data_IF_119880289739
#
_entry.id   IF_119880289739
#
_cell.length_a   1.000
_cell.length_b   1.000
_cell.length_c   1.000
_cell.angle_alpha   90.00
_cell.angle_beta   90.00
_cell.angle_gamma   90.00
#
_symmetry.space_group_name_H-M   'P 1'
#
loop_
_entity.id
_entity.type
_entity.pdbx_description
1 polymer ?
#
# COMPACT_ATOMS: atom_id res chain seq x y z
N UNK A 1 -20.06 12.85 15.13
CA UNK A 1 -19.16 12.17 14.61
C UNK A 1 -19.64 11.88 13.00
N UNK A 2 -18.84 13.03 11.88
CA UNK A 2 -19.27 12.70 10.60
C UNK A 2 -18.14 11.86 10.12
N UNK A 3 -19.09 10.97 9.39
CA UNK A 3 -18.23 9.78 8.50
C UNK A 3 -18.51 10.47 7.05
N UNK A 4 -17.39 10.60 6.81
CA UNK A 4 -17.08 11.14 5.29
C UNK A 4 -17.36 9.85 4.31
N UNK A 5 -18.16 9.72 3.90
CA UNK A 5 -18.33 8.77 2.43
C UNK A 5 -17.49 8.92 1.48
N UNK A 6 -16.24 9.38 1.22
CA UNK A 6 -15.65 9.64 -0.34
C UNK A 6 -15.38 8.13 -0.67
N UNK A 7 -16.35 7.85 -1.52
CA UNK A 7 -16.37 6.62 -2.34
C UNK A 7 -14.33 6.02 -2.89
N UNK A 8 -14.29 5.27 -2.48
CA UNK A 8 -12.86 4.91 -2.93
C UNK A 8 -11.93 5.04 -4.03
N UNK A 9 -13.48 5.44 -5.08
CA UNK A 9 -13.43 6.09 -6.25
C UNK A 9 -12.83 7.23 -6.89
N UNK A 10 -13.07 7.89 -5.62
CA UNK A 10 -12.96 9.71 -5.75
C UNK A 10 -11.32 9.26 -4.48
N UNK A 11 -11.06 8.77 -4.17
CA UNK A 11 -9.70 9.14 -3.52
C UNK A 11 -8.89 8.51 -4.21
N UNK A 12 -9.08 7.00 -5.05
CA UNK A 12 -8.19 6.32 -6.31
C UNK A 12 -8.08 7.37 -7.30
N UNK A 13 -8.48 8.54 -7.48
CA UNK A 13 -8.18 9.13 -9.00
C UNK A 13 -7.82 10.58 -8.63
N UNK A 14 -7.66 11.05 -7.26
CA UNK A 14 -6.82 11.76 -6.32
C UNK A 14 -5.48 11.95 -5.70
N UNK A 15 -5.36 10.05 -5.65
CA UNK A 15 -4.24 9.50 -4.84
C UNK A 15 -3.61 8.91 -5.98
N UNK A 16 -2.46 9.20 -6.40
CA UNK A 16 -1.54 8.89 -7.78
C UNK A 16 -1.39 7.50 -7.28
N UNK A 17 -1.55 6.83 -8.58
CA UNK A 17 -1.46 5.62 -8.21
C UNK A 17 0.48 4.61 -8.41
N UNK A 18 1.05 6.13 -8.54
CA UNK A 18 2.86 5.97 -8.44
C UNK A 18 2.81 5.56 -7.17
N UNK A 19 2.42 6.43 -6.23
CA UNK A 19 2.48 6.72 -4.89
C UNK A 19 2.17 5.59 -4.37
N UNK A 20 1.18 4.86 -4.45
CA UNK A 20 0.37 3.99 -3.58
C UNK A 20 0.11 2.53 -4.39
N UNK A 21 0.53 1.47 -3.52
CA UNK A 21 0.49 -0.12 -4.14
C UNK A 21 -0.37 -0.82 -3.27
N UNK A 22 -0.82 -1.75 -3.60
CA UNK A 22 -1.92 -2.25 -3.59
C UNK A 22 -1.08 -4.02 -3.01
N UNK A 23 -1.51 -3.91 -1.90
CA UNK A 23 -0.01 -4.55 -1.07
C UNK A 23 -1.18 -5.97 -0.32
N UNK A 24 -2.86 -5.93 -0.21
CA UNK A 24 -3.66 -6.93 -0.19
C UNK A 24 -4.70 -7.07 -0.69
N UNK A 25 -5.74 -7.54 -0.63
CA UNK A 25 -7.04 -7.94 -1.75
C UNK A 25 -8.10 -6.37 -0.59
N UNK A 26 -7.41 -6.48 0.16
CA UNK A 26 -8.23 -5.48 1.28
C UNK A 26 -7.17 -4.13 1.39
N UNK A 27 -5.83 -3.65 1.36
CA UNK A 27 -5.17 -3.19 1.90
C UNK A 27 -4.18 -2.16 0.89
N UNK A 28 -4.06 -1.08 0.90
CA UNK A 28 -3.23 0.22 -0.29
C UNK A 28 -2.06 0.79 0.85
N UNK A 29 -1.03 0.80 0.31
CA UNK A 29 -0.01 1.03 1.17
C UNK A 29 0.46 2.06 -0.05
N UNK A 30 0.77 3.72 0.23
CA UNK A 30 1.99 4.40 -0.07
C UNK A 30 3.42 4.05 0.02
N UNK A 31 3.56 3.69 -1.19
CA UNK A 31 5.06 3.53 -1.37
C UNK A 31 6.18 4.41 -0.83
N UNK A 32 6.05 6.04 -1.06
CA UNK A 32 7.05 7.05 -0.28
C UNK A 32 6.81 7.23 1.49
N UNK A 33 6.10 6.12 1.93
CA UNK A 33 5.70 6.27 3.73
C UNK A 33 5.96 4.74 4.12
N UNK A 34 6.89 4.03 2.99
CA UNK A 34 7.16 2.77 3.21
C UNK A 34 8.75 3.47 3.69
N UNK A 35 8.89 3.15 5.52
CA UNK A 35 10.18 2.98 5.85
C UNK A 35 11.17 1.46 5.05
N UNK A 36 10.49 0.37 5.41
CA UNK A 36 11.16 -1.29 4.81
C UNK A 36 9.98 -1.87 4.26
N UNK A 37 10.49 -2.77 3.65
CA UNK A 37 9.93 -3.82 3.00
C UNK A 37 10.16 -5.09 3.61
N UNK A 38 9.67 -6.20 4.53
CA UNK A 38 10.43 -7.40 4.63
C UNK A 38 9.47 -8.31 3.69
N UNK A 39 10.12 -9.82 4.16
CA UNK A 39 9.17 -10.71 3.12
C UNK A 39 7.94 -11.05 2.92
N UNK A 40 7.29 -10.86 4.19
CA UNK A 40 6.40 -11.14 4.52
C UNK A 40 5.04 -9.58 4.97
N UNK A 41 5.62 -8.38 5.14
CA UNK A 41 5.08 -7.38 5.71
C UNK A 41 5.95 -6.11 5.45
N UNK A 42 5.21 -4.92 5.39
CA UNK A 42 5.99 -3.51 4.89
C UNK A 42 5.67 -2.66 6.53
N UNK A 43 6.56 -2.24 6.27
CA UNK A 43 6.98 -0.94 7.92
C UNK A 43 6.82 -0.04 7.09
N UNK A 44 5.54 0.70 7.70
CA UNK A 44 5.47 2.48 7.49
C UNK A 44 6.85 3.46 8.47
N UNK A 45 6.51 4.21 7.67
CA UNK A 45 7.52 5.72 8.56
C UNK A 45 6.86 5.51 9.71
N UNK A 46 5.66 5.47 9.95
CA UNK A 46 4.91 5.86 11.49
C UNK A 46 4.85 4.68 12.20
N UNK A 47 5.98 3.72 12.12
CA UNK A 47 5.80 2.50 12.42
C UNK A 47 4.28 1.62 12.98
N UNK A 48 3.85 1.22 11.67
CA UNK A 48 2.57 0.65 11.05
C UNK A 48 3.41 -0.17 10.71
N UNK A 49 2.68 -1.40 11.11
CA UNK A 49 3.25 -3.18 10.07
C UNK A 49 1.68 -3.48 9.89
N UNK A 50 2.68 -3.90 8.40
CA UNK A 50 1.45 -4.07 7.78
C UNK A 50 1.31 -5.49 6.77
N UNK A 51 1.02 -6.55 6.89
CA UNK A 51 1.34 -7.87 6.31
C UNK A 51 0.77 -7.97 5.07
N UNK A 52 1.80 -8.46 4.22
CA UNK A 52 1.81 -8.90 2.94
C UNK A 52 1.35 -10.32 2.21
N UNK A 53 0.47 -10.33 1.80
CA UNK A 53 -0.06 -11.58 1.11
C UNK A 53 0.71 -12.10 0.23
N UNK A 54 1.46 -13.13 -0.06
CA UNK A 54 2.35 -14.02 -0.94
C UNK A 54 2.34 -14.00 -2.16
N UNK A 55 0.93 -13.52 -2.67
CA UNK A 55 0.53 -13.47 -4.11
C UNK A 55 0.87 -11.79 -4.52
N UNK A 56 0.22 -11.28 -3.75
CA UNK A 56 0.67 -9.79 -3.68
C UNK A 56 1.99 -8.70 -3.05
N UNK A 57 2.55 -9.62 -2.39
CA UNK A 57 4.08 -10.00 -2.97
C UNK A 57 4.93 -9.29 -4.31
N UNK A 58 4.71 -10.18 -4.85
CA UNK A 58 5.51 -10.18 -5.77
C UNK A 58 5.26 -9.58 -7.04
N UNK A 59 3.88 -8.80 -6.78
CA UNK A 59 3.46 -7.29 -7.67
C UNK A 59 4.08 -6.01 -6.90
N UNK A 60 4.25 -6.23 -5.28
CA UNK A 60 4.75 -5.18 -4.90
C UNK A 60 6.39 -4.94 -5.44
N UNK A 61 6.82 -5.63 -5.04
CA UNK A 61 8.15 -5.99 -5.46
C UNK A 61 8.87 -5.75 -6.75
N UNK A 62 7.75 -6.05 -7.90
CA UNK A 62 7.80 -5.73 -9.48
C UNK A 62 8.02 -4.33 -9.42
N UNK A 63 6.75 -4.11 -9.01
CA UNK A 63 6.61 -2.37 -8.57
C UNK A 63 7.88 -1.26 -7.99
N UNK A 64 8.11 -1.95 -7.04
CA UNK A 64 9.17 -1.80 -6.60
C UNK A 64 10.95 -1.46 -7.25
N UNK A 65 10.63 -2.15 -8.31
CA UNK A 65 11.68 -2.19 -8.79
C UNK A 65 13.14 -3.65 -8.65
N UNK A 66 12.55 -4.14 -7.42
CA UNK A 66 13.11 -5.18 -6.95
C UNK A 66 13.54 -6.63 -8.09
N UNK A 67 12.99 -6.76 -8.65
CA UNK A 67 13.45 -7.90 -9.86
C UNK A 67 12.98 -7.33 -11.57
#
# INVERSE_FOLDING_TARGET
MQTLLSTMKDMEAELPWDMFARMHRSYIVNIKQIKGVEASKVILKNGTELGIGLQYRNQLFAKMGLI
#
